data_IF_456602699046
#
_entry.id   IF_456602699046
#
_cell.length_a   1.000
_cell.length_b   1.000
_cell.length_c   1.000
_cell.angle_alpha   90.00
_cell.angle_beta   90.00
_cell.angle_gamma   90.00
#
_symmetry.space_group_name_H-M   'P 1'
#
loop_
_entity.id
_entity.type
_entity.pdbx_description
1 polymer ?
#
# COMPACT_ATOMS: atom_id res chain seq x y z
N UNK A 1 40.75 -12.82 7.04
CA UNK A 1 40.20 -13.30 5.72
C UNK A 1 38.93 -13.04 6.71
N UNK A 2 38.21 -12.06 6.48
CA UNK A 2 36.89 -11.43 6.91
C UNK A 2 35.85 -12.68 6.55
N UNK A 3 35.55 -13.77 7.48
CA UNK A 3 34.45 -14.81 6.26
C UNK A 3 33.76 -13.74 6.38
N UNK A 4 33.19 -13.45 4.76
CA UNK A 4 32.00 -12.80 4.66
C UNK A 4 30.76 -13.63 4.97
N UNK A 5 29.99 -13.83 6.44
CA UNK A 5 28.62 -14.55 6.74
C UNK A 5 27.56 -14.32 5.35
N UNK A 6 27.47 -15.50 4.12
CA UNK A 6 26.77 -14.98 3.76
C UNK A 6 25.03 -15.78 4.21
N UNK A 7 23.92 -14.95 3.74
CA UNK A 7 23.09 -15.13 4.00
C UNK A 7 22.23 -16.32 3.33
N UNK A 8 21.62 -16.92 3.92
CA UNK A 8 20.89 -17.68 2.73
C UNK A 8 19.33 -17.40 3.10
N UNK A 9 18.89 -17.39 1.64
CA UNK A 9 17.65 -16.87 1.61
C UNK A 9 16.80 -18.38 1.44
N UNK A 10 15.23 -18.49 1.98
CA UNK A 10 14.59 -19.91 1.35
C UNK A 10 13.15 -19.27 1.57
N UNK A 11 12.45 -20.28 0.77
CA UNK A 11 11.02 -19.45 0.59
C UNK A 11 9.93 -20.82 1.16
N UNK A 12 9.41 -20.15 2.33
CA UNK A 12 8.65 -21.27 2.81
C UNK A 12 6.82 -20.86 2.59
N UNK A 13 5.90 -22.23 2.12
CA UNK A 13 4.98 -22.11 2.17
C UNK A 13 3.75 -22.30 3.12
N UNK A 14 3.80 -21.06 3.95
CA UNK A 14 2.99 -20.55 4.76
C UNK A 14 1.48 -19.40 5.22
N UNK A 15 1.25 -19.18 3.42
CA UNK A 15 0.17 -17.86 3.77
C UNK A 15 0.91 -16.73 4.46
N UNK A 16 2.43 -16.17 4.33
CA UNK A 16 2.61 -15.42 5.21
C UNK A 16 2.52 -15.21 6.46
N UNK A 17 2.44 -16.30 7.49
CA UNK A 17 2.21 -16.51 8.89
C UNK A 17 3.25 -16.01 9.35
N UNK A 18 4.52 -16.33 8.96
CA UNK A 18 5.63 -16.29 9.82
C UNK A 18 6.63 -14.48 9.54
N UNK A 19 5.57 -13.62 9.08
CA UNK A 19 5.54 -12.59 8.79
C UNK A 19 4.39 -11.42 9.17
N UNK A 20 3.70 -12.40 9.91
CA UNK A 20 2.44 -11.26 10.39
C UNK A 20 3.42 -10.64 11.74
N UNK A 21 2.25 -9.51 11.47
CA UNK A 21 2.67 -8.47 12.89
C UNK A 21 1.08 -7.61 13.32
N UNK A 22 1.25 -6.98 14.17
CA UNK A 22 0.12 -6.06 14.25
C UNK A 22 0.23 -4.24 13.59
N UNK A 23 0.63 -4.26 12.44
CA UNK A 23 0.85 -3.15 11.45
C UNK A 23 -0.47 -4.36 10.21
N UNK A 24 -0.94 -3.26 9.78
CA UNK A 24 -1.94 -3.54 8.71
C UNK A 24 -1.44 -4.22 7.89
N UNK A 25 -0.22 -3.73 7.08
CA UNK A 25 0.14 -4.45 5.78
C UNK A 25 0.96 -5.39 5.88
N UNK A 26 1.42 -6.05 7.10
CA UNK A 26 1.25 -7.08 7.75
C UNK A 26 0.84 -8.29 8.36
N UNK A 27 -0.72 -7.46 9.05
CA UNK A 27 -1.91 -8.07 9.13
C UNK A 27 -2.15 -9.70 8.64
N UNK A 28 -2.87 -10.31 9.67
CA UNK A 28 -3.52 -11.62 8.78
C UNK A 28 -4.55 -11.38 8.21
N UNK A 29 -5.10 -10.13 7.88
CA UNK A 29 -6.53 -9.99 7.60
C UNK A 29 -5.91 -9.74 6.05
N UNK A 30 -4.84 -9.32 5.93
CA UNK A 30 -4.27 -8.31 4.75
C UNK A 30 -3.67 -8.99 4.04
N UNK A 31 -2.90 -10.12 4.92
CA UNK A 31 -2.51 -10.92 3.52
C UNK A 31 -3.10 -12.06 3.54
N UNK A 32 -4.18 -12.45 3.75
CA UNK A 32 -4.90 -13.28 3.55
C UNK A 32 -6.00 -12.47 1.99
N UNK A 33 -6.59 -11.33 2.26
CA UNK A 33 -7.14 -10.43 1.12
C UNK A 33 -6.61 -10.62 0.21
N UNK A 34 -4.88 -10.12 -0.08
CA UNK A 34 -4.09 -10.12 -0.71
C UNK A 34 -3.49 -11.40 -1.68
N UNK A 35 -3.86 -12.31 -0.86
CA UNK A 35 -4.02 -13.87 -1.72
C UNK A 35 -2.49 -14.28 -1.51
N UNK A 36 -1.59 -13.78 -0.15
CA UNK A 36 -0.22 -14.52 0.26
C UNK A 36 0.19 -15.53 0.05
N UNK A 37 0.90 -16.36 -0.21
CA UNK A 37 1.31 -18.08 -0.66
C UNK A 37 2.11 -17.92 0.16
N UNK A 38 3.20 -17.68 0.58
CA UNK A 38 4.44 -17.77 0.98
C UNK A 38 5.19 -16.31 1.81
N UNK A 39 6.27 -16.82 2.84
CA UNK A 39 7.19 -16.29 3.32
C UNK A 39 8.77 -16.16 2.69
N UNK A 40 9.09 -15.74 2.19
CA UNK A 40 10.85 -15.22 2.25
C UNK A 40 11.44 -15.24 3.61
N UNK A 41 12.21 -16.23 3.75
CA UNK A 41 12.86 -16.41 5.00
C UNK A 41 14.75 -15.97 4.54
N UNK A 42 14.98 -14.99 5.61
CA UNK A 42 16.36 -14.68 5.01
C UNK A 42 17.29 -14.99 6.44
N UNK A 43 17.76 -15.55 6.65
CA UNK A 43 18.36 -16.58 7.42
C UNK A 43 20.38 -15.77 7.70
N UNK A 44 20.39 -15.10 8.62
CA UNK A 44 21.57 -14.45 8.93
C UNK A 44 22.08 -15.67 10.26
N UNK A 45 21.68 -16.77 10.69
CA UNK A 45 21.98 -17.21 11.98
C UNK A 45 22.09 -16.87 13.16
N UNK A 46 23.20 -16.34 13.79
CA UNK A 46 23.73 -15.60 14.99
C UNK A 46 23.07 -14.26 14.69
N UNK A 47 22.72 -13.33 13.69
CA UNK A 47 22.26 -12.36 13.06
C UNK A 47 21.23 -11.88 13.19
N UNK A 48 20.17 -12.99 13.01
CA UNK A 48 18.75 -12.70 13.25
C UNK A 48 18.36 -13.01 11.95
N UNK A 49 16.80 -12.65 11.58
CA UNK A 49 16.10 -13.04 10.37
C UNK A 49 15.73 -11.99 9.58
N UNK A 50 15.08 -12.23 8.51
CA UNK A 50 14.23 -11.24 8.14
C UNK A 50 13.38 -11.74 6.92
N UNK A 51 11.87 -11.45 7.21
CA UNK A 51 10.58 -12.33 6.65
C UNK A 51 9.69 -11.52 5.79
N UNK A 52 9.30 -11.58 5.07
CA UNK A 52 8.84 -10.90 3.68
C UNK A 52 7.93 -11.48 3.38
N UNK A 53 6.14 -11.30 3.48
CA UNK A 53 5.43 -11.76 2.89
C UNK A 53 5.30 -11.88 1.17
N UNK A 54 5.15 -12.40 1.04
CA UNK A 54 5.16 -12.99 -0.97
C UNK A 54 3.85 -13.53 -1.94
N UNK A 55 3.28 -12.97 -2.74
CA UNK A 55 2.44 -13.33 -3.40
C UNK A 55 3.65 -14.64 -4.80
N UNK A 56 3.63 -15.73 -4.42
CA UNK A 56 4.39 -16.72 -6.01
C UNK A 56 3.33 -16.60 -6.89
N UNK A 57 3.81 -16.33 -7.89
CA UNK A 57 2.93 -16.76 -9.36
C UNK A 57 3.63 -17.69 -10.19
N UNK A 58 3.26 -18.48 -11.20
CA UNK A 58 4.08 -18.86 -12.03
C UNK A 58 4.06 -17.84 -13.59
N UNK A 59 5.20 -18.18 -14.13
CA UNK A 59 5.17 -17.10 -15.66
C UNK A 59 5.11 -18.11 -16.52
N UNK A 60 3.93 -17.39 -17.19
CA UNK A 60 3.22 -18.09 -17.81
C UNK A 60 4.09 -19.03 -19.33
N UNK A 61 4.17 -19.86 -19.70
CA UNK A 61 4.35 -20.89 -20.54
C UNK A 61 5.90 -21.37 -20.27
N UNK A 62 6.27 -21.48 -18.81
CA UNK A 62 7.66 -21.25 -18.41
C UNK A 62 7.61 -22.45 -17.28
N UNK A 63 8.43 -23.00 -16.79
CA UNK A 63 8.47 -23.79 -15.58
C UNK A 63 8.64 -23.07 -14.12
N UNK A 64 8.82 -21.97 -14.63
CA UNK A 64 9.51 -20.88 -13.85
C UNK A 64 8.49 -19.97 -12.77
N UNK A 65 8.98 -19.67 -11.71
CA UNK A 65 8.16 -18.32 -10.85
C UNK A 65 8.92 -17.65 -10.62
N UNK A 66 7.85 -16.51 -10.49
CA UNK A 66 8.77 -15.37 -9.69
C UNK A 66 7.85 -14.54 -8.79
N UNK A 67 8.15 -13.81 -7.45
CA UNK A 67 7.13 -12.92 -6.16
C UNK A 67 7.44 -11.74 -6.48
N UNK A 68 6.10 -11.23 -5.57
CA UNK A 68 5.58 -9.70 -5.45
C UNK A 68 4.80 -9.85 -4.17
N UNK A 69 5.81 -8.77 -3.04
CA UNK A 69 5.01 -8.45 -1.85
C UNK A 69 3.33 -8.29 -2.37
N UNK A 70 2.59 -7.92 -1.25
CA UNK A 70 1.40 -7.63 -1.23
C UNK A 70 1.14 -6.31 -1.38
N UNK A 71 -0.09 -5.88 -1.79
CA UNK A 71 -0.62 -4.47 -2.36
C UNK A 71 -0.22 -3.40 -0.86
N UNK A 72 0.99 -2.29 -0.74
CA UNK A 72 0.77 -1.61 -0.13
C UNK A 72 1.95 -1.15 0.20
N UNK A 73 2.40 -1.08 2.12
CA UNK A 73 3.96 -0.99 2.43
C UNK A 73 4.11 -2.18 3.18
N UNK A 74 4.06 -3.08 2.98
CA UNK A 74 4.37 -4.40 3.42
C UNK A 74 5.80 -4.99 3.74
N UNK A 75 7.04 -4.33 3.66
CA UNK A 75 8.10 -4.61 3.63
C UNK A 75 8.46 -5.80 4.12
N UNK A 76 8.74 -6.50 5.42
CA UNK A 76 9.59 -6.92 6.32
C UNK A 76 9.59 -6.91 7.86
N UNK A 77 9.18 -8.29 8.33
CA UNK A 77 9.62 -8.12 9.64
C UNK A 77 11.04 -8.70 9.85
N UNK A 78 11.76 -7.13 10.64
CA UNK A 78 12.99 -8.03 10.78
C UNK A 78 13.21 -8.51 12.80
N UNK A 79 14.04 -9.48 12.56
CA UNK A 79 14.72 -9.60 14.06
C UNK A 79 15.85 -10.10 14.02
N UNK A 80 16.34 -9.16 15.16
CA UNK A 80 17.76 -8.82 14.80
C UNK A 80 18.76 -8.45 13.82
N UNK A 81 18.32 -9.14 12.72
CA UNK A 81 18.73 -7.90 10.91
C UNK A 81 18.59 -6.61 10.70
N UNK A 82 19.50 -5.87 10.79
CA UNK A 82 19.28 -4.74 9.67
C UNK A 82 19.23 -4.57 8.73
N UNK A 83 19.30 -3.85 7.92
CA UNK A 83 19.02 -3.76 6.43
C UNK A 83 20.36 -4.49 5.56
N UNK A 84 19.38 -5.68 4.76
CA UNK A 84 20.59 -6.44 4.33
C UNK A 84 20.67 -5.51 2.85
N UNK A 85 21.81 -6.24 2.69
CA UNK A 85 22.48 -6.00 1.49
C UNK A 85 22.35 -6.74 0.61
N UNK A 86 21.83 -6.65 -0.40
CA UNK A 86 20.42 -8.18 -1.38
C UNK A 86 22.25 -8.95 -2.20
N UNK A 87 23.35 -8.65 -2.61
CA UNK A 87 24.42 -8.87 -2.68
C UNK A 87 25.13 -9.83 -1.95
N UNK A 88 24.45 -10.33 -1.00
CA UNK A 88 25.50 -10.60 0.59
C UNK A 88 24.22 -11.69 0.49
N UNK A 89 23.76 -12.19 -0.39
CA UNK A 89 22.15 -13.29 0.30
C UNK A 89 22.56 -14.64 -1.21
N UNK A 90 22.50 -15.67 -1.09
CA UNK A 90 22.55 -16.58 -1.75
C UNK A 90 20.53 -16.87 -1.74
N UNK A 91 20.59 -16.72 -3.33
CA UNK A 91 18.83 -16.49 -3.33
C UNK A 91 18.58 -18.17 -3.77
N UNK A 92 20.02 -19.21 -4.15
CA UNK A 92 19.34 -20.60 -4.64
C UNK A 92 18.26 -21.54 -4.12
N UNK A 93 18.22 -20.95 -2.45
CA UNK A 93 17.15 -21.71 -1.96
C UNK A 93 15.92 -21.24 -2.54
N UNK A 94 15.14 -19.96 -2.91
CA UNK A 94 14.22 -19.45 -3.37
C UNK A 94 13.41 -20.43 -4.47
N UNK A 95 14.59 -20.84 -5.55
CA UNK A 95 13.80 -21.11 -6.92
C UNK A 95 13.09 -20.42 -7.17
N UNK A 96 13.35 -19.07 -7.06
CA UNK A 96 12.33 -18.05 -7.75
C UNK A 96 13.46 -17.40 -9.09
N UNK A 97 12.68 -16.71 -10.10
CA UNK A 97 13.20 -16.17 -10.93
C UNK A 97 13.68 -14.40 -10.59
N UNK A 98 12.63 -14.06 -10.44
CA UNK A 98 12.84 -12.64 -9.54
C UNK A 98 11.48 -12.09 -8.26
N UNK A 99 12.26 -10.98 -7.63
CA UNK A 99 11.16 -11.29 -6.02
C UNK A 99 11.42 -9.19 -6.33
N UNK A 100 10.13 -8.87 -6.38
CA UNK A 100 9.52 -7.46 -6.23
C UNK A 100 8.66 -7.51 -4.41
N UNK A 101 9.73 -6.62 -4.27
CA UNK A 101 9.58 -5.78 -3.04
C UNK A 101 8.79 -4.42 -2.28
N UNK A 102 7.66 -4.20 -1.86
CA UNK A 102 7.75 -2.65 -1.99
C UNK A 102 7.96 -2.47 -0.50
N UNK A 103 8.49 -1.58 -0.06
CA UNK A 103 9.38 -1.33 1.38
C UNK A 103 7.97 0.04 1.98
N UNK A 104 8.45 -0.09 3.30
CA UNK A 104 7.58 0.49 4.42
C UNK A 104 8.44 1.99 4.38
N UNK A 105 7.50 2.91 4.55
CA UNK A 105 7.75 4.43 4.56
C UNK A 105 8.50 4.89 5.50
N UNK A 106 8.21 4.63 6.63
CA UNK A 106 8.86 4.87 7.77
C UNK A 106 9.52 3.19 8.37
N UNK A 107 10.89 3.80 9.49
CA UNK A 107 11.62 2.76 9.95
C UNK A 107 12.46 2.54 9.32
N UNK A 108 13.69 1.14 9.28
CA UNK A 108 14.72 0.58 8.67
C UNK A 108 13.90 0.04 7.54
N UNK A 109 14.46 -0.18 6.07
CA UNK A 109 14.45 -0.70 5.27
C UNK A 109 14.77 -2.11 5.01
N UNK A 110 14.31 -2.73 4.19
CA UNK A 110 14.67 -4.49 4.76
C UNK A 110 15.65 -4.63 3.35
N UNK A 111 16.31 -3.93 2.63
CA UNK A 111 17.44 -4.15 1.89
C UNK A 111 17.87 -3.30 1.45
N UNK A 112 19.24 -2.84 1.04
CA UNK A 112 19.96 -1.56 0.80
C UNK A 112 19.77 -1.58 -0.52
N UNK A 113 20.10 0.30 -0.74
CA UNK A 113 19.99 0.46 -2.62
C UNK A 113 18.84 0.38 -3.29
N UNK A 114 17.33 0.59 -2.60
CA UNK A 114 16.08 0.63 -3.24
C UNK A 114 15.78 1.50 -4.35
N UNK A 115 14.97 1.06 -5.46
CA UNK A 115 15.22 1.27 -6.34
C UNK A 115 14.05 3.05 -5.86
N UNK A 116 13.95 3.88 -6.28
CA UNK A 116 13.33 5.36 -5.74
C UNK A 116 12.03 5.34 -6.73
N UNK A 117 10.95 5.60 -6.43
CA UNK A 117 9.28 5.61 -6.71
C UNK A 117 8.78 6.91 -6.57
N UNK A 118 7.48 7.21 -6.68
CA UNK A 118 6.78 7.92 -6.60
C UNK A 118 6.97 8.76 -5.22
N UNK A 119 7.04 10.60 -5.28
CA UNK A 119 6.82 10.82 -3.40
C UNK A 119 5.58 10.28 -3.03
N UNK A 120 4.79 10.41 -1.56
CA UNK A 120 3.88 10.20 -0.88
C UNK A 120 3.86 11.55 -0.07
N UNK A 121 2.81 11.41 -0.17
CA UNK A 121 2.32 13.46 0.82
C UNK A 121 2.17 12.82 1.95
N UNK A 122 1.80 13.76 2.90
CA UNK A 122 1.70 13.34 4.43
C UNK A 122 1.04 14.82 5.03
N UNK A 123 -0.08 14.74 5.82
CA UNK A 123 -0.39 15.20 6.68
C UNK A 123 -0.01 15.22 8.03
N UNK A 124 1.17 15.65 8.64
CA UNK A 124 1.59 15.13 10.24
C UNK A 124 1.10 16.30 10.91
N UNK A 125 0.21 16.29 11.90
CA UNK A 125 -0.43 17.22 13.35
C UNK A 125 0.39 17.57 13.49
N UNK A 126 1.82 17.31 13.99
CA UNK A 126 2.87 17.43 14.97
C UNK A 126 3.30 19.02 14.18
N UNK A 127 2.91 19.10 13.13
CA UNK A 127 3.45 20.56 11.93
C UNK A 127 2.73 21.04 11.84
N UNK A 128 2.28 22.69 11.99
CA UNK A 128 1.49 23.57 11.05
C UNK A 128 0.83 22.87 9.90
N UNK A 129 -0.17 22.80 10.22
CA UNK A 129 -1.37 21.93 8.84
C UNK A 129 -2.36 23.39 8.31
N UNK A 130 -1.39 23.77 7.37
CA UNK A 130 -2.13 24.67 5.99
C UNK A 130 -2.52 24.27 4.90
N UNK A 131 -3.87 24.02 4.65
CA UNK A 131 -4.60 23.36 3.61
C UNK A 131 -4.46 24.64 2.48
N UNK A 132 -4.01 24.50 1.12
CA UNK A 132 -4.33 25.34 -0.11
C UNK A 132 -5.79 26.02 0.24
N UNK A 133 -5.64 26.82 -0.48
CA UNK A 133 -6.93 28.33 -0.28
C UNK A 133 -8.24 27.46 -0.56
N UNK A 134 -8.16 26.73 -2.00
CA UNK A 134 -9.64 26.30 -2.66
C UNK A 134 -9.93 25.18 -1.80
N UNK A 135 -9.04 24.24 -1.00
CA UNK A 135 -9.40 23.04 -0.43
C UNK A 135 -10.47 23.85 0.97
N UNK A 136 -9.56 24.51 1.41
CA UNK A 136 -10.27 25.25 2.77
C UNK A 136 -11.75 25.71 2.50
N UNK A 137 -11.79 26.24 1.54
CA UNK A 137 -13.23 27.11 0.60
C UNK A 137 -13.97 25.78 0.56
N UNK A 138 -13.82 24.85 -0.13
CA UNK A 138 -14.02 23.67 -0.73
C UNK A 138 -14.79 22.54 0.80
N UNK A 139 -14.36 22.48 2.00
CA UNK A 139 -14.12 22.11 3.22
C UNK A 139 -15.33 22.93 3.83
N UNK A 140 -15.23 24.43 4.01
CA UNK A 140 -16.10 25.27 4.67
C UNK A 140 -17.69 25.36 4.34
N UNK A 141 -17.75 25.42 3.01
CA UNK A 141 -18.61 25.35 1.88
C UNK A 141 -19.56 23.80 2.38
N UNK A 142 -18.93 23.05 2.04
CA UNK A 142 -19.87 21.65 2.49
C UNK A 142 -20.53 20.98 4.08
N UNK A 143 -19.11 21.69 4.84
CA UNK A 143 -20.21 22.25 6.19
C UNK A 143 -21.38 23.26 6.44
N UNK A 144 -20.94 24.35 5.91
CA UNK A 144 -22.00 25.23 5.91
C UNK A 144 -23.56 24.50 4.89
N UNK A 145 -23.21 23.87 4.07
CA UNK A 145 -24.14 23.39 3.28
C UNK A 145 -24.77 21.65 4.28
N UNK A 146 -24.58 21.60 5.49
CA UNK A 146 -25.04 20.12 5.88
C UNK A 146 -24.06 18.98 5.55
N UNK A 147 -23.17 19.26 5.09
CA UNK A 147 -22.61 17.96 4.88
C UNK A 147 -21.87 17.57 6.02
N UNK A 148 -21.42 16.38 6.69
CA UNK A 148 -21.32 16.44 8.09
C UNK A 148 -20.73 14.74 7.53
N UNK A 149 -19.21 14.82 7.95
CA UNK A 149 -18.18 13.67 8.16
C UNK A 149 -18.05 13.08 9.32
N UNK A 150 -17.93 11.84 9.57
CA UNK A 150 -17.55 10.83 10.67
C UNK A 150 -16.22 9.94 10.00
N UNK A 151 -15.81 9.38 11.41
CA UNK A 151 -15.16 7.98 11.47
C UNK A 151 -14.98 7.75 12.68
N UNK A 152 -14.73 5.93 12.24
CA UNK A 152 -14.89 5.15 13.84
C UNK A 152 -13.96 3.65 12.97
N UNK A 153 -14.28 2.87 13.82
CA UNK A 153 -13.38 1.54 13.73
C UNK A 153 -13.72 0.97 12.38
N UNK A 154 -13.81 0.34 11.34
CA UNK A 154 -13.92 0.06 10.52
C UNK A 154 -14.88 -1.73 10.84
N UNK A 155 -14.59 -2.23 11.69
CA UNK A 155 -15.42 -3.84 12.25
C UNK A 155 -16.66 -3.20 12.99
N UNK A 156 -16.77 -1.99 13.63
CA UNK A 156 -18.01 -1.41 13.85
C UNK A 156 -18.81 -0.74 12.95
N UNK A 157 -18.86 -0.46 11.84
CA UNK A 157 -19.64 0.39 10.37
C UNK A 157 -20.68 -0.82 10.50
N UNK A 158 -21.92 0.11 10.51
CA UNK A 158 -23.03 -0.95 9.99
C UNK A 158 -23.00 -1.38 8.48
N UNK A 159 -23.71 -2.41 7.82
CA UNK A 159 -23.89 -2.75 6.72
C UNK A 159 -24.16 -1.79 5.62
N UNK A 160 -25.16 -0.78 6.58
CA UNK A 160 -25.34 0.65 5.22
C UNK A 160 -23.61 1.65 4.97
N UNK A 161 -23.16 1.46 5.88
CA UNK A 161 -22.44 2.21 5.58
C UNK A 161 -20.92 1.08 5.19
N UNK A 162 -21.00 0.59 5.28
CA UNK A 162 -19.71 -0.51 4.28
C UNK A 162 -20.56 -0.40 2.94
N UNK A 163 -21.85 -1.13 2.71
CA UNK A 163 -22.21 -0.85 1.27
C UNK A 163 -22.16 0.57 0.74
N UNK A 164 -22.26 1.67 1.38
CA UNK A 164 -22.16 2.64 0.92
C UNK A 164 -20.62 3.21 0.78
N UNK A 165 -19.52 2.80 1.63
CA UNK A 165 -18.25 2.96 0.81
C UNK A 165 -17.64 2.09 -0.25
N UNK A 166 -18.60 0.94 -0.29
CA UNK A 166 -18.15 -0.33 -1.55
C UNK A 166 -18.44 0.48 -2.77
N UNK A 167 -20.01 0.95 -2.61
CA UNK A 167 -20.96 2.01 -3.96
C UNK A 167 -19.89 2.85 -4.19
N UNK A 168 -19.21 4.25 -3.55
CA UNK A 168 -18.69 4.95 -3.77
C UNK A 168 -17.34 4.96 -4.33
N UNK A 169 -16.68 3.46 -3.73
CA UNK A 169 -15.11 2.80 -4.00
C UNK A 169 -15.84 2.42 -5.61
N UNK A 170 -16.74 1.59 -6.03
CA UNK A 170 -17.22 1.16 -7.50
C UNK A 170 -16.99 2.02 -8.00
N UNK A 171 -18.17 3.47 -8.18
CA UNK A 171 -18.14 4.61 -9.19
C UNK A 171 -16.97 5.42 -9.22
N UNK A 172 -15.60 5.31 -8.06
CA UNK A 172 -14.91 6.16 -8.63
C UNK A 172 -13.73 5.16 -9.65
N UNK A 173 -13.63 3.72 -9.33
CA UNK A 173 -13.12 2.56 -10.14
C UNK A 173 -13.46 2.75 -11.52
N UNK A 174 -15.00 2.81 -11.58
CA UNK A 174 -15.35 2.89 -13.00
C UNK A 174 -15.03 4.16 -13.53
N UNK A 175 -15.13 5.18 -13.45
CA UNK A 175 -15.18 6.45 -13.91
C UNK A 175 -13.63 6.91 -13.90
N UNK A 176 -12.64 6.04 -12.76
CA UNK A 176 -11.16 6.20 -13.56
C UNK A 176 -9.94 5.20 -14.29
N UNK A 177 -11.41 4.18 -15.23
CA UNK A 177 -11.09 3.68 -15.62
C UNK A 177 -9.87 2.64 -15.27
N UNK A 178 -10.05 2.01 -13.73
CA UNK A 178 -8.44 1.61 -13.00
C UNK A 178 -8.52 -0.26 -13.61
N UNK A 179 -7.62 -0.39 -13.21
CA UNK A 179 -7.26 -1.70 -14.03
C UNK A 179 -7.95 -2.88 -12.87
N UNK A 180 -8.37 -3.76 -13.80
CA UNK A 180 -8.91 -4.91 -12.92
C UNK A 180 -8.57 -4.99 -11.76
N UNK A 181 -6.77 -5.10 -11.40
CA UNK A 181 -7.10 -5.37 -9.95
C UNK A 181 -7.50 -4.22 -8.52
N UNK A 182 -8.31 -3.21 -9.12
CA UNK A 182 -8.51 -2.47 -8.37
C UNK A 182 -10.43 -2.74 -8.35
N UNK A 183 -10.99 -3.47 -8.80
CA UNK A 183 -12.11 -4.65 -8.84
C UNK A 183 -11.72 -5.47 -7.47
N UNK A 184 -11.59 -5.31 -6.54
CA UNK A 184 -11.69 -6.34 -4.97
C UNK A 184 -13.22 -7.22 -4.89
N UNK A 185 -13.12 -8.48 -4.75
CA UNK A 185 -14.05 -9.06 -4.43
C UNK A 185 -14.70 -8.52 -3.11
N UNK A 186 -16.58 -9.05 -2.81
CA UNK A 186 -16.87 -8.64 -1.44
C UNK A 186 -15.73 -9.86 -0.32
N UNK A 187 -15.22 -10.45 -0.44
CA UNK A 187 -14.37 -11.23 0.50
C UNK A 187 -13.07 -10.31 0.79
N UNK A 188 -12.96 -9.44 -0.08
CA UNK A 188 -11.21 -8.74 0.51
C UNK A 188 -11.91 -7.69 1.26
N UNK A 189 -13.28 -7.36 1.10
CA UNK A 189 -13.61 -5.93 1.77
C UNK A 189 -13.99 -6.60 3.02
N UNK A 190 -14.50 -8.09 3.42
CA UNK A 190 -14.97 -8.77 4.38
C UNK A 190 -13.80 -8.75 5.22
N UNK A 191 -12.57 -9.43 4.90
CA UNK A 191 -11.31 -9.14 5.63
C UNK A 191 -10.43 -7.39 5.70
N UNK A 192 -10.81 -6.35 4.95
CA UNK A 192 -10.34 -4.99 5.39
C UNK A 192 -11.29 -4.52 6.40
N UNK A 193 -12.71 -4.91 6.49
CA UNK A 193 -13.48 -4.21 7.97
C UNK A 193 -13.34 -4.84 9.12
N UNK A 194 -12.86 -6.20 8.81
CA UNK A 194 -12.40 -7.64 10.12
C UNK A 194 -11.24 -6.82 10.58
N UNK A 195 -10.61 -5.78 10.06
CA UNK A 195 -9.61 -5.54 10.52
C UNK A 195 -9.50 -4.54 12.15
N UNK A 196 -8.51 -4.76 12.93
CA UNK A 196 -8.52 -4.34 14.19
C UNK A 196 -7.82 -2.65 13.88
N UNK A 197 -6.73 -2.73 13.13
CA UNK A 197 -6.07 -1.42 12.03
C UNK A 197 -6.55 -1.04 11.18
N UNK A 198 -7.99 -1.09 10.65
CA UNK A 198 -8.82 0.00 9.74
C UNK A 198 -9.87 0.30 10.50
N UNK A 199 -10.06 1.57 10.07
CA UNK A 199 -11.22 2.85 10.04
C UNK A 199 -11.81 2.86 8.91
N UNK A 200 -13.07 3.45 9.18
CA UNK A 200 -14.21 3.89 8.02
C UNK A 200 -14.61 5.41 8.08
N UNK A 201 -13.85 6.29 7.42
CA UNK A 201 -14.57 7.25 7.08
C UNK A 201 -15.16 8.33 6.17
N UNK A 202 -16.39 8.23 6.54
CA UNK A 202 -17.44 9.03 5.71
C UNK A 202 -18.06 10.50 5.60
N UNK A 203 -18.27 10.89 4.60
CA UNK A 203 -18.97 12.68 4.30
C UNK A 203 -20.35 12.08 3.80
N UNK A 204 -21.03 12.81 4.56
CA UNK A 204 -23.06 12.22 4.01
C UNK A 204 -23.16 13.81 3.72
N UNK A 205 -24.19 13.43 2.19
CA UNK A 205 -24.72 15.03 1.99
C UNK A 205 -25.89 15.14 3.08
N UNK A 206 -26.28 16.44 3.36
CA UNK A 206 -28.30 16.87 3.39
C UNK A 206 -28.99 15.80 3.80
N UNK A 207 -29.58 14.97 2.35
CA UNK A 207 -29.67 13.94 1.93
C UNK A 207 -29.84 12.65 2.47
N UNK A 208 -28.53 12.46 3.25
CA UNK A 208 -28.03 11.50 3.71
C UNK A 208 -27.49 10.58 2.61
N UNK A 209 -26.94 10.74 1.73
CA UNK A 209 -26.32 9.93 0.92
C UNK A 209 -24.64 9.62 1.47
N UNK A 210 -23.90 9.21 1.25
CA UNK A 210 -22.83 8.88 1.15
C UNK A 210 -22.04 9.55 -0.05
N UNK A 211 -21.46 11.07 -0.24
CA UNK A 211 -20.71 11.51 -1.14
C UNK A 211 -19.41 11.27 -1.08
N UNK A 212 -19.00 10.75 0.08
CA UNK A 212 -17.51 10.47 -0.33
C UNK A 212 -16.98 9.38 0.82
N UNK A 213 -16.66 8.10 1.05
CA UNK A 213 -15.52 8.01 1.81
C UNK A 213 -14.64 7.04 2.02
N UNK A 214 -13.95 6.79 2.46
CA UNK A 214 -12.95 6.35 2.35
C UNK A 214 -12.58 5.16 3.90
N UNK A 215 -11.25 3.81 3.75
CA UNK A 215 -11.08 3.35 4.32
C UNK A 215 -9.60 4.03 4.88
N UNK A 216 -9.21 4.29 6.16
CA UNK A 216 -7.87 4.38 6.58
C UNK A 216 -7.70 3.22 7.53
N UNK A 217 -5.99 2.79 7.32
CA UNK A 217 -5.17 2.09 7.72
C UNK A 217 -4.00 2.13 8.47
N UNK A 218 -3.91 1.73 10.02
CA UNK A 218 -2.68 1.84 10.47
C UNK A 218 -1.35 1.45 10.18
N UNK A 219 -0.01 1.22 10.05
CA UNK A 219 0.86 0.77 9.37
C UNK A 219 1.91 1.00 10.06
N UNK A 220 3.27 1.06 10.87
CA UNK A 220 4.36 1.64 11.40
C UNK A 220 4.34 3.07 11.88
N UNK A 221 3.62 2.64 12.41
CA UNK A 221 3.36 4.54 13.00
C UNK A 221 2.85 5.43 12.38
N UNK A 222 1.96 5.04 10.60
CA UNK A 222 1.31 5.72 10.08
C UNK A 222 -0.63 5.42 9.68
N UNK A 223 -0.90 6.37 9.72
CA UNK A 223 -2.35 6.27 9.23
C UNK A 223 -2.56 6.39 7.42
N UNK A 224 -2.50 5.71 7.08
CA UNK A 224 -2.63 5.16 5.63
C UNK A 224 -3.96 5.47 5.34
N UNK A 225 -4.62 6.47 4.36
CA UNK A 225 -5.48 6.46 3.38
C UNK A 225 -5.20 5.54 2.48
N UNK A 226 -5.59 4.47 2.44
CA UNK A 226 -5.80 3.02 1.88
C UNK A 226 -6.83 2.89 0.54
N UNK A 227 -8.04 2.90 1.08
CA UNK A 227 -9.06 2.79 -0.72
C UNK A 227 -9.96 4.03 -0.04
N UNK A 228 -10.19 4.42 -0.94
CA UNK A 228 -11.50 5.56 -1.26
C UNK A 228 -12.13 5.78 -1.93
N UNK A 229 -13.71 6.79 -2.48
CA UNK A 229 -14.35 7.39 -3.51
C UNK A 229 -14.97 8.15 -3.11
N UNK A 230 -15.61 9.05 -4.30
CA UNK A 230 -16.40 10.07 -4.45
C UNK A 230 -17.64 9.41 -5.40
N UNK A 231 -19.00 9.38 -4.83
CA UNK A 231 -20.26 9.31 -5.49
C UNK A 231 -20.33 10.42 -7.13
N UNK A 232 -20.39 9.99 -7.74
CA UNK A 232 -20.39 10.43 -8.93
C UNK A 232 -21.65 11.63 -8.74
N UNK A 233 -22.49 12.07 -8.15
CA UNK A 233 -23.75 12.90 -8.05
C UNK A 233 -23.02 14.28 -7.10
N UNK A 234 -21.79 14.15 -6.05
CA UNK A 234 -21.06 14.77 -5.38
C UNK A 234 -20.25 15.40 -5.92
N UNK A 235 -19.46 14.77 -7.22
CA UNK A 235 -18.32 15.31 -7.52
C UNK A 235 -17.98 17.26 -7.53
N UNK A 236 -18.59 17.83 -7.72
CA UNK A 236 -18.59 19.55 -7.81
C UNK A 236 -18.10 19.73 -6.09
N UNK A 237 -18.56 18.65 -5.86
CA UNK A 237 -18.69 19.25 -4.21
C UNK A 237 -17.14 19.38 -4.13
N UNK A 238 -16.75 18.32 -4.07
CA UNK A 238 -15.16 17.78 -3.93
C UNK A 238 -15.41 17.12 -2.42
N UNK A 239 -16.90 16.47 -1.79
CA UNK A 239 -16.59 15.90 -0.64
C UNK A 239 -15.61 15.24 -0.07
N UNK A 240 -14.72 14.20 -0.50
CA UNK A 240 -13.23 13.83 -0.51
C UNK A 240 -12.23 14.26 0.48
N UNK A 241 -12.28 15.99 0.45
CA UNK A 241 -11.77 16.75 1.09
C UNK A 241 -12.08 17.14 2.69
N UNK A 242 -13.36 16.87 2.54
CA UNK A 242 -14.07 16.57 3.79
C UNK A 242 -13.83 15.44 4.60
N UNK A 243 -13.55 14.58 3.53
CA UNK A 243 -13.15 13.09 4.22
C UNK A 243 -11.98 13.13 4.63
N UNK A 244 -10.71 13.54 4.04
CA UNK A 244 -9.71 13.77 4.23
C UNK A 244 -9.69 14.58 6.03
N UNK A 245 -10.53 15.71 5.90
CA UNK A 245 -10.45 16.47 7.79
C UNK A 245 -10.60 15.10 8.46
N UNK A 246 -11.78 14.27 8.39
CA UNK A 246 -12.03 13.33 9.40
C UNK A 246 -10.67 12.12 9.84
N UNK A 247 -10.06 11.84 8.14
CA UNK A 247 -8.85 10.90 8.66
C UNK A 247 -7.29 11.92 9.24
N UNK A 248 -8.02 13.04 9.12
CA UNK A 248 -6.73 14.13 9.89
C UNK A 248 -6.76 14.18 11.18
N UNK A 249 -8.04 14.08 11.74
CA UNK A 249 -8.79 14.30 13.20
C UNK A 249 -8.78 12.57 13.66
N UNK A 250 -8.58 11.70 13.13
CA UNK A 250 -8.91 9.98 13.62
C UNK A 250 -6.97 10.28 14.00
N UNK A 251 -6.13 10.79 12.82
CA UNK A 251 -4.63 11.09 12.84
C UNK A 251 -3.85 11.39 14.12
N UNK A 252 -4.58 12.54 14.29
CA UNK A 252 -4.70 13.48 15.53
C UNK A 252 -5.14 12.29 17.08
N UNK A 253 -5.76 11.88 16.57
CA UNK A 253 -6.45 10.87 18.36
C UNK A 253 -5.62 9.83 18.25
N UNK A 254 -4.70 9.29 17.02
CA UNK A 254 -3.97 8.25 17.27
C UNK A 254 -2.99 8.66 17.21
N UNK A 255 -2.24 9.66 17.31
CA UNK A 255 -0.73 10.59 17.47
C UNK A 255 0.05 9.64 16.09
N UNK A 256 -0.79 9.80 14.99
CA UNK A 256 -0.26 9.07 13.23
C UNK A 256 -0.12 10.57 12.69
N UNK A 257 1.02 10.42 11.63
CA UNK A 257 0.59 11.41 10.26
C UNK A 257 0.04 10.20 9.44
N UNK A 258 -0.93 11.27 8.83
CA UNK A 258 -1.73 11.03 7.66
C UNK A 258 -1.14 10.84 6.34
N UNK A 259 -1.17 9.69 5.93
CA UNK A 259 -0.55 8.85 4.24
C UNK A 259 -1.67 9.30 3.42
N UNK A 260 -1.33 10.27 2.80
CA UNK A 260 -2.46 10.45 1.24
C UNK A 260 -1.68 9.55 0.13
N UNK A 261 -0.75 8.95 -0.02
CA UNK A 261 -0.30 8.55 -0.90
C UNK A 261 0.35 9.44 -1.99
N UNK A 262 0.93 9.15 -3.37
CA UNK A 262 1.05 9.98 -4.27
C UNK A 262 -0.10 9.94 -5.45
N UNK A 263 0.83 10.59 -6.68
CA UNK A 263 0.19 10.64 -7.70
C UNK A 263 0.16 9.05 -8.56
N UNK A 264 -0.61 8.78 -9.61
CA UNK A 264 -0.38 7.56 -10.31
C UNK A 264 1.31 7.76 -11.13
N UNK A 265 1.48 9.09 -12.29
CA UNK A 265 2.11 9.40 -12.62
C UNK A 265 3.16 10.89 -12.27
N UNK A 266 4.41 11.01 -11.87
CA UNK A 266 5.21 12.04 -11.30
C UNK A 266 4.08 13.70 -11.79
N UNK A 267 3.65 14.50 -11.02
CA UNK A 267 3.03 15.63 -11.39
C UNK A 267 2.18 15.77 -11.96
N UNK A 268 1.25 14.65 -11.72
CA UNK A 268 -0.04 14.37 -12.03
C UNK A 268 -1.66 15.69 -11.12
N UNK A 269 -2.25 15.34 -12.00
CA UNK A 269 -3.51 16.21 -11.03
C UNK A 269 -3.73 15.37 -9.58
N UNK A 270 -3.26 13.69 -9.61
CA UNK A 270 -3.79 13.53 -8.40
C UNK A 270 -2.86 13.76 -7.32
N UNK A 271 -0.97 13.70 -7.56
CA UNK A 271 -0.27 14.04 -6.79
C UNK A 271 -0.43 15.87 -6.42
N UNK A 272 -1.34 16.56 -7.42
CA UNK A 272 -1.71 18.14 -7.09
C UNK A 272 -2.49 18.36 -6.27
N UNK A 273 -3.19 17.27 -6.14
CA UNK A 273 -5.10 17.64 -5.48
C UNK A 273 -3.96 17.11 -3.86
N UNK A 274 -3.07 16.29 -3.79
CA UNK A 274 -2.44 15.49 -2.19
C UNK A 274 -1.77 16.83 -1.76
N UNK A 275 -0.71 17.08 -2.84
CA UNK A 275 0.52 18.38 -2.38
C UNK A 275 -0.37 19.85 -1.68
N UNK A 276 -1.43 19.61 -2.15
CA UNK A 276 -2.68 20.51 -1.50
C UNK A 276 -3.16 20.57 -0.12
N UNK A 277 -2.51 19.47 0.35
CA UNK A 277 -3.02 19.43 1.97
C UNK A 277 -2.23 18.96 2.75
N UNK A 278 -0.77 18.67 2.14
CA UNK A 278 -0.02 18.14 2.73
C UNK A 278 0.97 19.11 3.35
N UNK A 279 2.06 18.78 4.66
CA UNK A 279 2.77 19.69 5.11
C UNK A 279 4.58 18.81 5.11
N UNK A 280 4.11 17.51 4.76
CA UNK A 280 5.24 16.38 4.42
C UNK A 280 5.38 15.76 3.12
N UNK A 281 6.64 15.03 2.90
CA UNK A 281 6.53 14.05 1.90
C UNK A 281 7.34 12.83 2.32
N UNK A 282 7.18 11.85 1.68
CA UNK A 282 8.46 10.79 1.50
C UNK A 282 8.81 10.36 0.42
N UNK A 283 9.58 9.64 0.26
CA UNK A 283 10.31 8.64 -0.34
C UNK A 283 9.78 7.74 -0.52
N UNK A 284 8.81 6.79 -1.83
CA UNK A 284 8.69 5.50 -1.78
C UNK A 284 9.85 5.08 -2.14
N UNK A 285 10.40 3.54 -1.55
CA UNK A 285 11.40 3.06 -1.99
C UNK A 285 10.81 1.60 -2.78
N UNK A 286 11.30 0.29 -3.57
CA UNK A 286 11.22 -1.01 -4.16
C UNK A 286 12.15 -1.23 -4.24
N UNK A 287 12.25 -3.10 -3.40
CA UNK A 287 13.29 -3.34 -4.02
C UNK A 287 13.38 -4.75 -5.01
N UNK A 288 14.23 -4.83 -6.31
CA UNK A 288 14.53 -5.23 -7.39
C UNK A 288 15.45 -6.15 -7.35
N UNK A 289 14.56 -7.54 -6.98
CA UNK A 289 15.88 -8.96 -6.79
C UNK A 289 15.81 -9.72 -7.86
N UNK A 290 16.81 -10.01 -8.47
CA UNK A 290 16.99 -11.15 -9.69
C UNK A 290 17.66 -12.21 -8.59
N UNK A 291 17.03 -13.17 -8.69
CA UNK A 291 17.03 -14.56 -7.85
C UNK A 291 18.15 -15.41 -8.68
N UNK A 292 17.63 -15.70 -10.12
CA UNK A 292 18.03 -16.33 -11.24
C UNK A 292 18.87 -15.46 -12.04
N UNK A 293 19.89 -14.78 -12.53
CA UNK A 293 20.17 -13.80 -12.97
C UNK A 293 20.20 -14.11 -14.93
N UNK A 294 20.73 -15.70 -15.30
CA UNK A 294 20.98 -16.66 -16.26
C UNK A 294 18.50 -16.72 -16.62
N UNK A 295 18.49 -17.27 -16.34
CA UNK A 295 16.80 -17.52 -16.62
C UNK A 295 16.08 -16.24 -16.58
N UNK A 296 16.55 -15.19 -15.83
CA UNK A 296 15.90 -13.76 -16.06
C UNK A 296 16.40 -12.99 -17.27
N UNK A 297 17.39 -12.89 -17.70
CA UNK A 297 18.34 -12.41 -18.90
C UNK A 297 17.29 -13.25 -20.30
N UNK A 298 17.76 -14.60 -20.09
CA UNK A 298 16.46 -15.93 -20.94
C UNK A 298 15.28 -15.02 -21.38
N UNK A 299 14.36 -15.21 -19.92
CA UNK A 299 12.91 -14.02 -20.27
C UNK A 299 12.93 -12.58 -21.07
N UNK A 300 13.92 -12.17 -20.68
CA UNK A 300 13.60 -11.08 -20.40
C UNK A 300 14.62 -10.20 -22.61
N UNK A 301 14.90 -11.56 -22.67
CA UNK A 301 15.22 -11.45 -24.29
C UNK A 301 14.04 -10.96 -25.57
N UNK A 302 13.92 -10.02 -26.05
CA UNK A 302 12.99 -9.29 -27.08
C UNK A 302 12.19 -8.64 -26.56
N UNK A 303 12.41 -8.34 -24.73
CA UNK A 303 11.47 -7.57 -23.98
C UNK A 303 12.48 -6.37 -24.30
N UNK A 304 11.85 -5.09 -24.75
CA UNK A 304 11.63 -3.98 -24.91
C UNK A 304 12.62 -3.01 -23.39
N UNK A 305 13.44 -2.38 -23.42
CA UNK A 305 14.03 -2.01 -22.35
C UNK A 305 13.09 -0.83 -22.00
N UNK A 306 12.39 -1.27 -20.81
CA UNK A 306 11.08 -1.39 -20.11
C UNK A 306 11.66 -0.50 -18.73
N UNK A 307 11.49 0.38 -17.85
CA UNK A 307 11.87 0.65 -16.39
C UNK A 307 10.64 0.18 -15.66
N UNK A 308 9.74 -0.96 -16.56
CA UNK A 308 8.72 -2.24 -15.34
C UNK A 308 10.35 -3.98 -15.15
N UNK A 309 9.49 -3.62 -13.73
CA UNK A 309 10.21 -4.92 -13.26
C UNK A 309 8.94 -5.59 -13.08
N UNK A 310 8.96 -7.37 -12.75
CA UNK A 310 9.98 -7.87 -13.95
C UNK A 310 9.87 -7.38 -15.40
N UNK A 311 11.01 -7.70 -16.18
CA UNK A 311 11.20 -6.94 -17.89
C UNK A 311 9.99 -7.81 -18.83
N UNK A 312 9.89 -8.96 -18.17
CA UNK A 312 9.78 -10.12 -18.87
C UNK A 312 7.77 -10.35 -18.69
N UNK A 313 7.32 -9.20 -17.66
CA UNK A 313 6.16 -8.96 -17.17
C UNK A 313 5.47 -7.61 -17.72
N UNK A 314 6.40 -6.84 -18.28
CA UNK A 314 6.22 -5.74 -19.34
C UNK A 314 4.84 -5.85 -20.42
N UNK A 315 4.32 -5.03 -19.84
CA UNK A 315 2.63 -4.96 -21.41
C UNK A 315 3.29 -4.99 -22.42
N UNK A 316 2.97 -5.90 -23.49
CA UNK A 316 3.57 -5.91 -24.84
C UNK A 316 2.66 -4.65 -25.80
N UNK A 317 3.21 -3.86 -26.07
CA UNK A 317 2.64 -2.37 -26.66
C UNK A 317 1.74 -3.10 -28.26
#
# INVERSE_FOLDING_TARGET
MTTTIRLRAVLVPDEGKLAVSEDYFRSEQHLRAEGVTHTLVIDGAAAGALRIPLIVRPIERTPYRDAVSPYGYPSGVMDGLSEVAKEAVDWHGTELVSIFVRDRLTGPHCFAGGTRRNQVFFIDPRLPVEFREMHRRHIQRNVRQGFVSTYGPAREASLEEREGFKGVYRQTMVRDEASARYFFPDTYFEELFSSPAAWLATTRAPSGDVASAAIGVSSDGVLHYYLGGTADAYLPRSPTKNTFTALLELGRQLGMPLNLGGGMQPGDSLEAFKRGFANASFQLYTHELICDPAVYAQLSEGGLSSNYFPAYRAPRR
#
